data_IF_699113516940
#
_entry.id   IF_699113516940
#
_cell.length_a   1.000
_cell.length_b   1.000
_cell.length_c   1.000
_cell.angle_alpha   90.00
_cell.angle_beta   90.00
_cell.angle_gamma   90.00
#
_symmetry.space_group_name_H-M   'P 1'
#
loop_
_entity.id
_entity.type
_entity.pdbx_description
1 polymer ?
#
# COMPACT_ATOMS: atom_id res chain seq x y z
N UNK A 1 2.41 8.12 -3.77
CA UNK A 1 2.72 7.40 -2.86
C UNK A 1 3.30 6.43 -3.02
N UNK A 2 4.83 5.98 -3.08
CA UNK A 2 5.17 4.91 -3.91
C UNK A 2 5.02 3.42 -3.19
N UNK A 3 5.15 2.20 -3.66
CA UNK A 3 5.03 1.03 -3.08
C UNK A 3 5.93 1.02 -2.24
N UNK A 4 6.64 1.02 -2.20
CA UNK A 4 8.36 0.85 -1.51
C UNK A 4 8.09 1.53 -0.03
N UNK A 5 7.44 2.85 -0.66
CA UNK A 5 7.16 3.79 0.86
C UNK A 5 6.17 3.19 2.02
N UNK A 6 4.87 2.67 0.99
CA UNK A 6 3.43 2.26 1.55
C UNK A 6 3.99 0.88 2.43
N UNK A 7 5.30 -0.02 1.92
CA UNK A 7 5.70 -1.15 1.90
C UNK A 7 6.63 -1.19 2.98
N UNK A 8 6.98 -0.22 3.07
CA UNK A 8 8.26 -0.65 4.25
C UNK A 8 7.97 -0.99 5.53
N UNK A 9 8.62 -2.19 5.87
CA UNK A 9 8.43 -2.32 7.29
C UNK A 9 8.95 -1.33 8.33
N UNK A 10 8.23 -1.24 9.57
CA UNK A 10 8.51 -0.08 10.55
C UNK A 10 7.93 1.28 9.90
N UNK A 11 7.80 1.33 8.64
CA UNK A 11 7.44 2.49 8.18
C UNK A 11 6.76 3.89 8.59
N UNK A 12 6.82 4.93 8.11
CA UNK A 12 5.96 5.87 8.48
C UNK A 12 4.65 5.74 7.98
N UNK A 13 4.31 5.55 6.76
CA UNK A 13 2.99 5.32 6.44
C UNK A 13 2.39 3.74 7.23
N UNK A 14 2.80 2.82 7.44
CA UNK A 14 2.70 1.66 8.41
C UNK A 14 1.96 2.26 9.64
N UNK A 15 2.87 3.04 10.07
CA UNK A 15 2.54 3.70 11.47
C UNK A 15 0.84 4.91 11.44
N UNK A 16 1.28 5.15 9.91
CA UNK A 16 0.06 6.14 10.01
C UNK A 16 -1.27 5.55 9.61
N UNK A 17 -1.16 4.43 8.55
CA UNK A 17 -2.22 3.06 8.53
C UNK A 17 -3.12 2.59 9.36
N UNK A 18 -1.77 2.84 10.34
CA UNK A 18 -2.59 1.65 11.54
C UNK A 18 -3.28 2.64 12.89
N UNK A 19 -3.08 4.30 12.45
CA UNK A 19 -3.83 5.61 13.19
C UNK A 19 -5.08 5.23 12.80
N UNK A 20 -5.93 4.91 13.38
CA UNK A 20 -7.19 4.78 13.49
C UNK A 20 -8.12 6.08 13.30
N UNK A 21 -7.86 7.08 13.71
CA UNK A 21 -8.50 9.11 13.52
C UNK A 21 -7.93 9.33 12.03
N UNK A 22 -6.80 8.40 11.39
CA UNK A 22 -6.28 8.89 10.41
C UNK A 22 -7.33 7.97 9.60
N UNK A 23 -7.46 6.77 9.65
CA UNK A 23 -7.79 5.80 8.71
C UNK A 23 -9.70 6.33 8.92
N UNK A 24 -9.97 6.47 9.66
CA UNK A 24 -11.60 6.40 10.04
C UNK A 24 -11.69 7.91 8.82
N UNK A 25 -10.66 8.68 8.49
CA UNK A 25 -11.22 9.47 7.14
C UNK A 25 -10.93 9.25 5.86
N UNK A 26 -10.17 8.64 5.94
CA UNK A 26 -9.92 7.60 4.29
C UNK A 26 -10.92 6.54 3.13
N UNK A 27 -11.40 7.50 2.66
CA UNK A 27 -12.99 6.78 1.92
C UNK A 27 -12.73 5.93 0.70
N UNK A 28 -11.24 6.22 0.19
CA UNK A 28 -10.92 5.27 -1.15
C UNK A 28 -9.19 5.60 -1.12
N UNK A 29 -8.95 3.63 -1.48
CA UNK A 29 -7.62 3.57 -2.02
C UNK A 29 -7.36 3.68 -3.57
N UNK A 30 -6.39 4.47 -4.39
CA UNK A 30 -6.50 4.28 -5.64
C UNK A 30 -4.84 3.83 -5.82
N UNK A 31 -5.16 2.58 -6.65
CA UNK A 31 -3.56 1.98 -7.26
C UNK A 31 -3.53 2.37 -8.55
N UNK A 32 -2.66 3.38 -8.88
CA UNK A 32 -1.85 3.32 -10.17
C UNK A 32 -1.06 2.52 -10.97
N UNK A 33 -1.27 2.28 -12.01
CA UNK A 33 -0.51 1.12 -12.99
C UNK A 33 -0.47 -0.39 -12.22
N UNK A 34 -1.98 -0.57 -11.92
CA UNK A 34 -2.27 -2.22 -11.52
C UNK A 34 -2.05 -3.36 -12.25
N UNK A 35 -1.71 -2.88 -13.82
CA UNK A 35 -1.03 -3.90 -14.14
C UNK A 35 0.37 -4.21 -13.90
N UNK A 36 0.99 -3.62 -12.91
CA UNK A 36 2.07 -4.60 -12.33
C UNK A 36 1.90 -5.43 -11.04
N UNK A 37 0.70 -5.76 -10.82
CA UNK A 37 0.62 -6.87 -9.89
C UNK A 37 0.44 -8.23 -11.10
N UNK A 38 0.71 -8.30 -11.64
CA UNK A 38 0.50 -9.65 -13.03
C UNK A 38 1.74 -9.22 -13.76
N UNK A 39 1.37 -8.46 -14.76
CA UNK A 39 2.32 -8.40 -16.02
C UNK A 39 3.64 -8.07 -15.49
N UNK A 40 3.57 -6.85 -15.37
CA UNK A 40 5.21 -6.31 -14.57
C UNK A 40 5.98 -6.41 -13.45
N UNK A 41 5.06 -7.42 -12.78
CA UNK A 41 5.42 -7.62 -11.40
C UNK A 41 6.87 -7.67 -10.68
N UNK A 42 7.79 -8.17 -11.87
CA UNK A 42 8.80 -8.02 -11.75
C UNK A 42 9.86 -6.74 -11.61
N UNK A 43 9.60 -6.15 -12.62
CA UNK A 43 9.36 -3.81 -11.90
C UNK A 43 9.42 -3.67 -11.22
N UNK A 44 8.82 -3.84 -9.95
CA UNK A 44 8.02 -3.34 -9.17
C UNK A 44 7.79 -4.19 -8.24
N UNK A 45 8.39 -5.06 -7.57
CA UNK A 45 7.80 -6.49 -7.08
C UNK A 45 7.19 -5.77 -5.31
N UNK A 46 7.08 -5.05 -4.98
CA UNK A 46 6.63 -4.09 -4.07
C UNK A 46 4.75 -4.05 -4.32
N UNK A 47 4.81 -3.85 -5.84
CA UNK A 47 3.16 -4.05 -5.79
C UNK A 47 2.78 -5.22 -5.54
N UNK A 48 3.07 -6.40 -5.40
CA UNK A 48 2.90 -7.72 -4.84
C UNK A 48 2.55 -7.96 -3.78
N UNK A 49 3.21 -7.03 -2.37
CA UNK A 49 2.72 -6.76 -1.91
C UNK A 49 1.50 -5.91 -1.15
N UNK A 50 1.11 -5.05 -2.26
CA UNK A 50 -0.64 -4.30 -1.60
C UNK A 50 -1.38 -5.50 -1.37
N UNK A 51 -1.58 -6.59 -1.52
CA UNK A 51 -2.52 -7.03 -1.01
C UNK A 51 -2.29 -7.37 0.79
N UNK A 52 -1.94 -6.89 1.15
CA UNK A 52 -1.29 -6.56 2.97
C UNK A 52 -2.34 -5.14 3.28
N UNK A 53 -2.46 -4.25 2.37
CA UNK A 53 -3.34 -3.44 3.01
C UNK A 53 -4.93 -3.60 3.16
N UNK A 54 -5.64 -4.87 2.62
CA UNK A 54 -6.95 -5.37 3.06
C UNK A 54 -6.68 -5.86 4.43
N UNK A 55 -5.67 -6.22 5.38
CA UNK A 55 -5.59 -6.42 6.43
C UNK A 55 -5.07 -5.15 7.68
N UNK A 56 -4.71 -4.08 6.90
CA UNK A 56 -4.66 -2.94 7.54
C UNK A 56 -5.90 -1.83 7.46
N UNK A 57 -6.17 -1.87 6.23
CA UNK A 57 -7.63 -1.13 6.32
C UNK A 57 -8.77 -1.59 6.59
#
# INVERSE_FOLDING_TARGET
>A
ISPEQIMKPDGEFERLLKNQLFMACVISVMIDKAHCLTEWGEFQPEYRELGRLRYIL
#
